data_IF_966612769372
#
_entry.id   IF_966612769372
#
_cell.length_a   1.000
_cell.length_b   1.000
_cell.length_c   1.000
_cell.angle_alpha   90.00
_cell.angle_beta   90.00
_cell.angle_gamma   90.00
#
_symmetry.space_group_name_H-M   'P 1'
#
loop_
_entity.id
_entity.type
_entity.pdbx_description
1 polymer ?
#
# COMPACT_ATOMS: atom_id res chain seq x y z
N UNK A 1 -16.82 38.48 10.19
CA UNK A 1 -15.83 39.34 10.08
C UNK A 1 -14.34 38.63 10.22
N UNK A 2 -13.56 38.24 9.54
CA UNK A 2 -12.04 38.28 9.32
C UNK A 2 -12.00 36.97 8.32
N UNK A 3 -11.65 36.62 7.69
CA UNK A 3 -10.58 35.22 7.51
C UNK A 3 -10.96 34.02 6.38
N UNK A 4 -11.54 34.66 4.74
CA UNK A 4 -11.46 33.36 3.74
C UNK A 4 -10.31 34.31 2.66
N UNK A 5 -10.16 35.27 2.67
CA UNK A 5 -10.14 36.06 1.32
C UNK A 5 -8.77 36.23 0.70
N UNK A 6 -8.04 35.07 1.55
CA UNK A 6 -6.56 35.39 0.87
C UNK A 6 -5.88 33.64 0.68
N UNK A 7 -6.54 33.04 -0.34
CA UNK A 7 -5.74 31.89 -0.75
C UNK A 7 -6.26 31.81 -2.60
N UNK A 8 -6.37 32.42 -2.92
CA UNK A 8 -6.27 32.46 -5.16
C UNK A 8 -5.26 33.34 -5.81
N UNK A 9 -3.86 33.97 -5.34
CA UNK A 9 -3.38 34.61 -6.52
C UNK A 9 -2.03 33.24 -6.41
N UNK A 10 -2.43 33.06 -8.09
CA UNK A 10 -0.80 32.64 -9.03
C UNK A 10 -1.49 31.37 -9.32
N UNK A 11 -1.54 31.79 -10.51
CA UNK A 11 -1.41 30.90 -11.72
C UNK A 11 -1.92 31.39 -12.91
N UNK A 12 -0.84 31.81 -14.05
CA UNK A 12 -1.26 32.80 -15.60
C UNK A 12 -1.07 32.07 -16.06
N UNK A 13 -2.59 32.31 -17.41
CA UNK A 13 -2.80 31.50 -18.77
C UNK A 13 -2.01 31.03 -19.18
N UNK A 14 -1.68 29.62 -19.75
CA UNK A 14 -1.29 29.28 -21.15
C UNK A 14 -2.32 27.74 -21.57
N UNK A 15 -3.13 27.78 -22.39
CA UNK A 15 -3.53 26.28 -22.82
C UNK A 15 -4.95 26.60 -23.58
N UNK A 16 -5.19 27.16 -24.44
CA UNK A 16 -6.29 27.23 -25.90
C UNK A 16 -6.24 25.70 -26.19
N UNK A 17 -7.56 24.56 -26.37
CA UNK A 17 -7.70 24.33 -27.51
C UNK A 17 -9.10 23.26 -27.34
N UNK A 18 -9.85 23.41 -27.89
CA UNK A 18 -10.83 23.01 -28.58
C UNK A 18 -11.74 21.81 -27.62
N UNK A 19 -13.27 22.30 -26.90
CA UNK A 19 -14.73 21.55 -27.24
C UNK A 19 -15.40 20.50 -27.99
N UNK A 20 -15.23 19.63 -28.28
CA UNK A 20 -15.97 18.84 -28.70
C UNK A 20 -17.55 19.50 -27.99
N UNK A 21 -18.21 19.53 -29.34
CA UNK A 21 -19.61 19.45 -28.89
C UNK A 21 -20.37 18.29 -29.16
N UNK A 22 -21.10 17.62 -27.88
CA UNK A 22 -22.25 17.12 -28.11
C UNK A 22 -23.49 17.40 -27.81
N UNK A 23 -24.26 17.14 -29.44
CA UNK A 23 -25.77 17.63 -29.49
C UNK A 23 -26.39 17.91 -28.39
N UNK A 24 -27.65 18.49 -27.86
CA UNK A 24 -28.91 18.26 -26.66
C UNK A 24 -29.63 19.64 -27.87
N UNK A 25 -30.32 19.09 -28.32
CA UNK A 25 -31.85 20.04 -29.19
C UNK A 25 -32.38 21.13 -28.37
N UNK A 26 -31.75 21.85 -28.88
CA UNK A 26 -32.43 23.63 -28.34
C UNK A 26 -34.01 23.72 -29.51
N UNK A 27 -35.08 23.63 -28.86
CA UNK A 27 -36.36 24.13 -29.34
C UNK A 27 -36.16 25.45 -29.65
N UNK A 28 -36.27 26.37 -30.61
CA UNK A 28 -36.57 27.55 -31.28
C UNK A 28 -36.85 28.65 -30.33
N UNK A 29 -36.32 29.67 -29.65
CA UNK A 29 -36.59 30.48 -29.21
C UNK A 29 -38.10 31.66 -30.21
N UNK A 30 -39.27 31.88 -29.15
CA UNK A 30 -39.89 32.56 -30.15
C UNK A 30 -39.11 34.19 -30.60
N UNK A 31 -39.47 35.59 -31.58
CA UNK A 31 -38.91 36.12 -32.22
C UNK A 31 -39.51 36.93 -31.07
N UNK A 32 -38.30 38.15 -30.66
CA UNK A 32 -38.78 39.83 -30.39
C UNK A 32 -39.56 40.02 -31.02
N UNK A 33 -40.55 40.91 -31.31
CA UNK A 33 -41.03 42.17 -31.42
C UNK A 33 -42.73 42.60 -30.80
N UNK A 34 -42.28 44.39 -29.99
CA UNK A 34 -43.48 45.01 -29.59
C UNK A 34 -43.84 44.62 -27.93
N UNK A 35 -42.71 45.06 -27.15
CA UNK A 35 -43.26 46.73 -26.54
C UNK A 35 -43.95 47.07 -25.75
N UNK A 36 -43.31 47.48 -24.11
CA UNK A 36 -43.86 47.89 -23.21
C UNK A 36 -45.06 47.81 -22.54
N UNK A 37 -44.69 46.96 -21.31
CA UNK A 37 -45.39 47.45 -20.32
C UNK A 37 -44.19 46.99 -19.12
N UNK A 38 -43.76 47.66 -18.27
CA UNK A 38 -42.93 47.44 -16.68
C UNK A 38 -44.71 47.51 -15.99
N UNK A 39 -44.42 47.04 -15.40
CA UNK A 39 -45.53 46.51 -14.26
C UNK A 39 -46.32 45.19 -14.48
N UNK A 40 -45.35 44.21 -13.67
CA UNK A 40 -45.81 42.88 -13.73
C UNK A 40 -45.46 42.12 -12.35
N UNK A 41 -45.70 42.66 -11.40
CA UNK A 41 -45.70 42.87 -10.46
C UNK A 41 -47.53 42.20 -10.21
N UNK A 42 -47.91 41.07 -10.50
CA UNK A 42 -49.36 40.94 -10.89
C UNK A 42 -49.80 40.60 -9.52
N UNK A 43 -50.74 41.01 -8.70
CA UNK A 43 -51.40 41.44 -7.83
C UNK A 43 -52.14 39.75 -7.56
N UNK A 44 -51.36 39.73 -6.18
CA UNK A 44 -51.84 38.77 -5.21
C UNK A 44 -53.50 39.71 -4.63
N UNK A 45 -54.50 38.86 -5.13
CA UNK A 45 -55.61 39.22 -5.03
C UNK A 45 -55.78 39.78 -3.44
N UNK A 46 -55.51 40.77 -3.02
CA UNK A 46 -55.81 41.47 -1.63
C UNK A 46 -57.35 41.38 -1.11
N UNK A 47 -58.39 40.81 -1.62
CA UNK A 47 -59.92 40.68 -0.70
C UNK A 47 -59.92 39.61 -0.18
N UNK A 48 -58.67 38.93 0.35
CA UNK A 48 -58.09 38.19 1.77
C UNK A 48 -57.28 39.21 2.39
N UNK A 49 -56.92 40.17 2.84
CA UNK A 49 -55.55 40.60 3.80
C UNK A 49 -56.36 40.47 5.24
N UNK A 50 -56.30 38.99 5.48
CA UNK A 50 -55.70 39.06 6.76
C UNK A 50 -54.83 38.60 6.91
N UNK A 51 -53.55 39.24 7.56
CA UNK A 51 -52.03 39.08 7.94
C UNK A 51 -51.29 37.13 7.83
N UNK A 52 -51.26 36.83 6.07
CA UNK A 52 -50.48 35.66 5.73
C UNK A 52 -49.37 35.71 6.68
N UNK A 53 -49.53 35.03 7.71
CA UNK A 53 -47.92 34.65 8.55
C UNK A 53 -47.94 32.64 8.08
N UNK A 54 -47.09 32.09 7.87
CA UNK A 54 -46.65 30.93 7.28
C UNK A 54 -46.99 30.09 5.79
N UNK A 55 -47.57 29.23 5.89
CA UNK A 55 -47.93 28.59 4.61
C UNK A 55 -49.24 29.25 3.85
N UNK A 56 -49.15 29.70 2.50
CA UNK A 56 -49.99 29.66 1.56
C UNK A 56 -50.04 29.08 -0.01
N UNK A 57 -51.54 28.31 -0.21
CA UNK A 57 -51.28 28.57 -1.30
C UNK A 57 -52.29 29.21 -2.40
N UNK A 58 -51.66 30.08 -3.19
CA UNK A 58 -52.28 31.14 -4.04
C UNK A 58 -52.43 30.72 -5.41
N UNK A 59 -52.78 31.67 -6.12
CA UNK A 59 -52.47 31.48 -7.91
C UNK A 59 -51.19 32.87 -7.87
N UNK A 60 -50.40 32.55 -8.76
CA UNK A 60 -50.42 31.20 -9.18
C UNK A 60 -49.79 29.96 -8.74
N UNK A 61 -50.32 28.86 -8.88
CA UNK A 61 -50.73 27.70 -8.61
C UNK A 61 -49.25 27.67 -7.83
N UNK A 62 -49.04 27.76 -6.30
CA UNK A 62 -47.66 27.27 -5.60
C UNK A 62 -47.91 27.47 -3.97
N UNK A 63 -46.96 26.53 -3.31
CA UNK A 63 -46.81 27.12 -2.05
C UNK A 63 -45.82 27.80 -1.60
N UNK A 64 -46.15 28.73 -1.13
CA UNK A 64 -45.89 30.61 -0.43
C UNK A 64 -45.52 30.25 1.17
N UNK A 65 -43.96 30.97 1.16
CA UNK A 65 -43.73 31.49 2.93
C UNK A 65 -43.99 32.70 3.41
N UNK A 66 -44.89 33.23 4.19
CA UNK A 66 -44.76 34.07 4.73
C UNK A 66 -44.22 34.66 6.12
N UNK A 67 -43.38 35.48 6.51
CA UNK A 67 -42.60 35.29 7.73
C UNK A 67 -43.85 36.31 8.47
N UNK A 68 -43.52 36.68 10.18
CA UNK A 68 -44.23 36.88 11.05
C UNK A 68 -44.71 38.51 10.64
N UNK A 69 -43.32 38.90 9.71
CA UNK A 69 -44.04 40.90 9.34
C UNK A 69 -44.82 40.69 8.23
N UNK A 70 -44.99 39.65 7.73
CA UNK A 70 -46.10 39.68 6.33
C UNK A 70 -45.12 39.50 4.92
N UNK A 71 -43.94 39.43 4.96
CA UNK A 71 -42.85 39.18 3.89
C UNK A 71 -43.05 37.35 3.53
N UNK A 72 -42.63 38.11 2.13
CA UNK A 72 -42.66 37.24 1.34
C UNK A 72 -40.84 36.28 1.52
N UNK A 73 -40.79 34.94 1.62
CA UNK A 73 -39.54 33.96 1.76
C UNK A 73 -38.99 33.55 0.68
N UNK A 74 -37.66 34.13 0.48
CA UNK A 74 -37.21 33.12 -1.15
C UNK A 74 -36.00 32.64 -0.54
N UNK A 75 -35.66 31.79 -1.61
CA UNK A 75 -34.35 30.61 -1.14
C UNK A 75 -34.27 29.90 -0.02
N UNK A 76 -33.50 29.96 0.56
CA UNK A 76 -32.87 28.77 1.82
C UNK A 76 -33.81 29.14 2.89
N UNK A 77 -35.16 28.50 3.68
CA UNK A 77 -35.18 29.47 4.65
C UNK A 77 -35.34 27.99 5.77
N UNK A 78 -35.23 28.28 6.91
CA UNK A 78 -35.79 27.43 7.80
C UNK A 78 -37.11 28.20 8.31
N UNK A 79 -38.25 27.81 8.38
CA UNK A 79 -39.38 27.82 8.64
C UNK A 79 -39.71 27.76 10.39
N UNK A 80 -40.61 27.98 10.51
CA UNK A 80 -41.55 27.93 11.86
C UNK A 80 -41.33 26.56 12.58
N UNK A 81 -41.50 25.68 11.85
CA UNK A 81 -41.57 24.44 12.25
C UNK A 81 -40.19 23.22 12.28
N UNK A 82 -39.13 24.09 12.23
CA UNK A 82 -37.63 23.58 12.30
C UNK A 82 -37.27 23.33 11.02
N UNK A 83 -37.75 22.84 9.98
CA UNK A 83 -37.47 22.61 8.71
C UNK A 83 -36.98 23.37 7.76
N UNK A 84 -35.96 22.83 6.89
CA UNK A 84 -35.14 23.97 5.93
C UNK A 84 -35.66 23.44 4.69
N UNK A 85 -36.66 24.87 4.14
CA UNK A 85 -36.85 24.67 2.67
C UNK A 85 -36.44 25.77 1.42
N UNK A 86 -36.57 25.35 0.67
CA UNK A 86 -36.53 26.43 -0.25
C UNK A 86 -37.49 26.99 -1.31
N UNK A 87 -37.17 27.79 -1.44
CA UNK A 87 -38.64 29.07 -2.17
C UNK A 87 -37.50 29.35 -3.75
N UNK A 88 -38.24 29.11 -4.88
CA UNK A 88 -37.71 30.09 -5.81
C UNK A 88 -37.34 31.69 -5.32
N UNK A 89 -35.99 31.97 -6.13
CA UNK A 89 -36.01 33.95 -5.87
C UNK A 89 -36.87 34.48 -6.48
N UNK A 90 -37.18 33.83 -7.92
CA UNK A 90 -38.35 34.72 -8.95
C UNK A 90 -39.62 34.55 -8.74
N UNK A 91 -40.07 34.02 -8.62
CA UNK A 91 -41.70 33.51 -8.27
C UNK A 91 -42.02 33.12 -6.61
N UNK A 92 -41.03 32.90 -5.47
CA UNK A 92 -41.60 32.28 -4.05
C UNK A 92 -42.41 31.21 -4.44
N UNK A 93 -41.99 30.55 -5.24
CA UNK A 93 -42.87 29.13 -4.87
C UNK A 93 -41.76 28.22 -4.69
N UNK A 94 -42.32 27.32 -3.19
CA UNK A 94 -41.56 26.13 -2.90
C UNK A 94 -41.14 25.24 -4.09
N UNK A 95 -39.93 24.58 -3.74
CA UNK A 95 -39.24 23.29 -4.12
C UNK A 95 -39.86 22.13 -3.80
N UNK A 96 -40.40 21.34 -4.34
CA UNK A 96 -40.13 19.76 -4.29
C UNK A 96 -39.79 18.89 -4.88
N UNK A 97 -39.21 17.69 -4.52
CA UNK A 97 -38.54 16.42 -5.37
C UNK A 97 -37.38 17.02 -6.37
N UNK A 98 -37.05 18.04 -5.96
CA UNK A 98 -35.70 18.97 -6.88
C UNK A 98 -34.40 18.94 -6.05
N UNK A 99 -33.19 18.72 -7.07
CA UNK A 99 -32.29 19.25 -6.69
C UNK A 99 -31.74 20.53 -6.72
N UNK A 100 -31.12 21.27 -5.27
CA UNK A 100 -30.90 23.02 -5.16
C UNK A 100 -29.51 22.62 -5.12
N UNK A 101 -28.41 23.60 -5.72
CA UNK A 101 -26.84 24.18 -5.15
C UNK A 101 -27.29 25.51 -4.67
N UNK A 102 -26.06 25.68 -4.06
CA UNK A 102 -26.15 27.19 -3.56
C UNK A 102 -24.54 27.58 -4.02
N UNK A 103 -24.41 29.02 -3.90
CA UNK A 103 -23.50 29.95 -4.34
C UNK A 103 -21.88 29.14 -3.86
N UNK A 104 -21.79 28.66 -3.22
CA UNK A 104 -21.13 27.48 -2.54
C UNK A 104 -20.86 26.40 -2.88
N UNK A 105 -21.57 25.77 -4.11
CA UNK A 105 -21.49 24.51 -4.83
C UNK A 105 -22.28 23.34 -3.72
N UNK A 106 -22.65 23.90 -2.70
CA UNK A 106 -23.39 22.41 -1.71
C UNK A 106 -24.85 22.66 -2.17
N UNK A 107 -25.06 20.97 -2.29
CA UNK A 107 -25.92 20.50 -3.01
C UNK A 107 -27.15 20.09 -2.00
N UNK A 108 -28.22 20.25 -1.93
CA UNK A 108 -29.49 19.94 -1.31
C UNK A 108 -30.89 19.16 -2.36
N UNK A 109 -31.19 18.59 -1.53
CA UNK A 109 -32.53 18.33 -1.99
C UNK A 109 -33.38 18.30 -1.61
N UNK A 110 -34.82 18.34 -1.83
CA UNK A 110 -35.76 18.83 -1.26
C UNK A 110 -37.32 17.51 -1.60
N UNK A 111 -37.65 17.14 -0.43
CA UNK A 111 -38.62 16.11 -0.84
C UNK A 111 -39.80 16.61 -1.41
N UNK A 112 -40.64 15.12 -1.33
CA UNK A 112 -41.94 15.68 -2.12
C UNK A 112 -42.42 16.69 -1.27
N UNK A 113 -42.77 17.22 0.47
CA UNK A 113 -43.45 17.90 1.48
C UNK A 113 -42.39 19.23 0.85
N UNK A 114 -41.31 18.99 0.17
CA UNK A 114 -40.57 20.53 0.07
C UNK A 114 -39.83 20.50 1.25
N UNK A 115 -39.27 19.59 2.20
CA UNK A 115 -38.17 19.79 3.01
C UNK A 115 -37.00 19.11 2.65
N UNK A 116 -35.88 19.17 2.94
CA UNK A 116 -34.69 19.17 2.93
C UNK A 116 -34.19 17.91 3.72
N UNK A 117 -34.00 17.09 2.84
CA UNK A 117 -33.93 15.72 2.99
C UNK A 117 -32.21 15.36 4.16
N UNK A 118 -32.27 14.60 4.91
CA UNK A 118 -30.92 13.82 5.87
C UNK A 118 -30.75 12.90 5.56
N UNK A 119 -29.69 12.06 5.87
CA UNK A 119 -29.39 10.54 6.29
C UNK A 119 -29.16 9.86 4.89
N UNK A 120 -28.95 8.51 4.44
CA UNK A 120 -29.41 7.94 3.25
C UNK A 120 -30.43 7.85 2.03
N UNK A 121 -30.31 8.69 1.06
CA UNK A 121 -31.10 9.11 0.29
C UNK A 121 -30.81 8.44 -1.07
N UNK A 122 -32.80 7.71 -1.39
CA UNK A 122 -32.47 6.86 -2.79
C UNK A 122 -33.29 7.92 -3.77
N UNK A 123 -32.16 8.80 -4.61
CA UNK A 123 -32.82 9.49 -5.72
C UNK A 123 -32.63 9.34 -7.35
N UNK A 124 -33.29 9.14 -7.78
CA UNK A 124 -33.20 8.91 -9.10
C UNK A 124 -32.62 7.15 -9.01
N UNK A 125 -32.59 6.17 -8.67
CA UNK A 125 -32.14 5.19 -8.12
C UNK A 125 -30.27 4.98 -7.43
N UNK A 126 -30.17 6.21 -7.70
CA UNK A 126 -28.74 6.41 -7.08
C UNK A 126 -28.85 6.45 -5.30
N UNK A 127 -27.81 6.04 -4.79
CA UNK A 127 -28.15 6.68 -2.83
C UNK A 127 -26.52 7.79 -2.97
N UNK A 128 -27.44 8.45 -2.34
CA UNK A 128 -26.71 9.87 -1.67
C UNK A 128 -26.66 10.13 -0.07
N UNK A 129 -26.17 10.80 0.40
CA UNK A 129 -25.97 11.27 1.91
C UNK A 129 -26.54 12.36 2.36
N UNK A 130 -27.18 13.24 2.99
CA UNK A 130 -26.98 14.62 2.96
C UNK A 130 -26.54 14.34 4.65
N UNK A 131 -26.49 14.81 5.63
CA UNK A 131 -25.82 15.53 6.85
C UNK A 131 -27.34 16.03 7.80
N UNK A 132 -27.35 15.21 8.74
CA UNK A 132 -28.80 15.51 9.34
C UNK A 132 -28.70 16.59 10.27
N UNK A 133 -27.08 17.19 10.36
CA UNK A 133 -27.34 19.22 11.06
C UNK A 133 -27.04 20.21 10.45
N UNK A 134 -26.92 19.99 8.98
CA UNK A 134 -26.62 21.20 7.86
C UNK A 134 -27.43 20.73 6.43
N UNK A 135 -27.67 19.63 6.29
CA UNK A 135 -28.76 18.97 5.43
C UNK A 135 -27.86 19.00 4.05
N UNK A 136 -26.41 19.25 4.31
CA UNK A 136 -25.24 19.43 2.71
C UNK A 136 -24.66 17.83 2.56
N UNK A 137 -24.95 17.90 1.11
CA UNK A 137 -24.81 16.52 0.27
C UNK A 137 -23.32 16.03 0.60
N UNK A 138 -22.99 14.75 1.19
CA UNK A 138 -21.70 14.27 1.30
C UNK A 138 -20.99 13.98 -0.07
N UNK A 139 -19.76 14.34 0.10
CA UNK A 139 -18.90 13.87 -1.12
C UNK A 139 -17.41 13.19 -0.69
N UNK A 140 -16.83 12.42 -1.64
CA UNK A 140 -15.36 12.21 -1.23
C UNK A 140 -16.01 10.19 -0.35
N UNK A 141 -14.76 10.28 0.57
CA UNK A 141 -14.47 9.24 1.70
C UNK A 141 -14.92 9.99 2.69
N UNK A 142 -15.76 9.32 3.28
CA UNK A 142 -16.98 9.43 4.34
C UNK A 142 -17.06 8.55 5.24
N UNK A 143 -16.69 8.39 6.69
CA UNK A 143 -17.55 7.66 8.18
C UNK A 143 -18.91 7.61 8.09
N UNK A 144 -19.73 6.86 7.88
CA UNK A 144 -21.23 6.44 8.82
C UNK A 144 -21.63 5.22 9.45
N UNK A 145 -21.95 5.80 10.66
CA UNK A 145 -21.88 4.63 11.47
C UNK A 145 -20.74 3.60 11.28
N UNK A 146 -19.62 4.14 11.92
CA UNK A 146 -18.18 3.22 11.93
C UNK A 146 -18.29 2.41 10.18
N UNK A 147 -18.54 2.66 9.33
CA UNK A 147 -18.45 2.01 7.83
C UNK A 147 -17.87 2.99 6.84
N UNK A 148 -17.58 3.04 6.16
CA UNK A 148 -16.66 4.08 5.06
C UNK A 148 -17.62 3.51 3.82
N UNK A 149 -17.80 4.34 3.22
CA UNK A 149 -18.11 5.03 2.06
C UNK A 149 -17.53 5.77 1.07
N UNK A 150 -17.76 5.70 -0.12
CA UNK A 150 -17.31 6.64 -1.30
C UNK A 150 -18.05 7.50 -2.06
N UNK A 151 -18.22 8.12 -2.12
CA UNK A 151 -19.46 9.29 -2.34
C UNK A 151 -18.45 10.06 -3.54
N UNK A 152 -18.78 10.33 -4.93
CA UNK A 152 -18.43 10.97 -6.01
C UNK A 152 -18.02 12.46 -5.86
N UNK A 153 -17.00 12.50 -5.77
CA UNK A 153 -16.57 13.78 -5.30
C UNK A 153 -16.69 15.15 -6.22
N UNK A 154 -16.09 16.63 -6.29
CA UNK A 154 -16.14 17.27 -7.10
C UNK A 154 -14.80 17.52 -7.88
N UNK A 155 -15.41 17.18 -9.32
CA UNK A 155 -14.47 16.81 -10.18
C UNK A 155 -15.16 16.51 -11.68
N UNK A 156 -14.37 15.29 -12.31
CA UNK A 156 -15.13 14.98 -13.72
C UNK A 156 -16.47 13.95 -13.54
N UNK A 157 -16.87 14.17 -12.45
CA UNK A 157 -18.19 13.28 -11.98
C UNK A 157 -18.79 13.75 -10.72
N UNK A 158 -18.78 14.83 -10.81
CA UNK A 158 -19.16 15.55 -9.38
C UNK A 158 -21.01 15.39 -9.10
N UNK A 159 -21.09 14.39 -9.41
CA UNK A 159 -22.72 14.28 -8.51
C UNK A 159 -22.97 13.78 -7.12
N UNK A 160 -21.99 13.10 -6.29
CA UNK A 160 -22.51 13.09 -5.12
C UNK A 160 -22.74 11.68 -4.89
N UNK A 161 -23.02 10.73 -5.92
CA UNK A 161 -23.69 9.25 -5.96
C UNK A 161 -22.34 8.38 -5.06
N UNK A 162 -23.01 7.49 -4.42
CA UNK A 162 -22.41 6.52 -3.34
C UNK A 162 -21.87 5.41 -4.72
N UNK A 163 -20.49 5.43 -4.77
CA UNK A 163 -19.75 4.40 -5.03
C UNK A 163 -20.20 2.95 -4.48
N UNK A 164 -20.25 1.69 -5.46
CA UNK A 164 -20.77 0.59 -4.62
C UNK A 164 -19.55 -0.51 -5.72
N UNK A 165 -19.95 -1.95 -5.54
CA UNK A 165 -19.64 -2.96 -6.28
C UNK A 165 -18.04 -2.50 -7.38
N UNK A 166 -17.26 -2.04 -6.70
CA UNK A 166 -16.51 -2.41 -7.33
C UNK A 166 -15.23 -1.32 -7.19
N UNK A 167 -13.74 -1.50 -7.92
CA UNK A 167 -13.09 -0.79 -7.97
C UNK A 167 -13.06 1.15 -7.75
N UNK A 168 -12.59 1.54 -7.20
CA UNK A 168 -13.22 3.06 -7.11
C UNK A 168 -11.55 4.03 -6.97
N UNK A 169 -11.16 4.66 -7.87
CA UNK A 169 -10.34 5.55 -8.23
C UNK A 169 -10.71 6.87 -7.67
N UNK A 170 -9.98 7.16 -6.43
CA UNK A 170 -9.80 8.66 -6.07
C UNK A 170 -8.95 9.55 -6.42
N UNK A 171 -9.32 10.05 -7.60
CA UNK A 171 -8.44 10.90 -8.64
C UNK A 171 -8.09 12.38 -7.87
N UNK A 172 -8.34 12.69 -6.48
CA UNK A 172 -7.99 13.61 -5.58
C UNK A 172 -6.66 13.31 -5.20
N UNK A 173 -6.64 12.13 -4.47
CA UNK A 173 -5.47 11.73 -3.74
C UNK A 173 -4.65 10.61 -4.67
N UNK A 174 -4.97 10.35 -5.80
CA UNK A 174 -4.53 8.84 -6.45
C UNK A 174 -4.63 7.56 -5.71
N UNK A 175 -5.68 7.45 -5.40
CA UNK A 175 -5.63 6.45 -4.29
C UNK A 175 -6.91 5.31 -4.73
N UNK A 176 -6.63 4.06 -4.73
CA UNK A 176 -7.62 3.19 -4.81
C UNK A 176 -8.56 2.63 -3.74
N UNK A 177 -9.55 2.42 -3.93
CA UNK A 177 -10.64 1.59 -2.99
C UNK A 177 -11.17 0.31 -3.55
N UNK A 178 -11.99 -0.45 -2.96
CA UNK A 178 -13.03 -1.21 -2.76
C UNK A 178 -14.25 -1.11 -2.57
N UNK A 179 -15.23 -1.09 -3.22
CA UNK A 179 -16.31 -0.98 -2.40
C UNK A 179 -17.07 -2.40 -2.59
N UNK A 180 -18.18 -2.90 -1.78
CA UNK A 180 -19.04 -3.99 -1.52
C UNK A 180 -20.31 -3.72 -2.50
N UNK A 181 -21.11 -4.28 -2.24
CA UNK A 181 -22.24 -4.08 -3.10
C UNK A 181 -23.05 -3.22 -2.45
N UNK A 182 -23.24 -3.19 -1.06
CA UNK A 182 -23.70 -2.12 -0.26
C UNK A 182 -23.23 -0.05 -0.16
N UNK A 183 -21.84 -0.20 -0.85
CA UNK A 183 -20.60 0.69 -0.77
C UNK A 183 -19.98 0.67 0.30
N UNK A 184 -20.06 -0.16 1.32
CA UNK A 184 -19.15 -0.32 2.23
C UNK A 184 -17.71 -0.47 1.78
N UNK A 185 -17.07 0.31 2.11
CA UNK A 185 -15.39 0.00 1.48
C UNK A 185 -14.61 -0.80 2.35
N UNK A 186 -13.93 -1.84 1.67
CA UNK A 186 -13.18 -2.87 2.22
C UNK A 186 -12.38 -2.45 3.08
N UNK A 187 -12.03 -2.94 4.35
CA UNK A 187 -10.45 -2.87 4.81
C UNK A 187 -9.82 -4.45 5.47
N UNK A 188 -8.92 -4.21 5.59
CA UNK A 188 -7.75 -5.56 5.45
C UNK A 188 -7.50 -6.16 4.76
N UNK A 189 -6.95 -7.34 4.46
CA UNK A 189 -7.04 -8.31 3.34
C UNK A 189 -8.16 -8.97 2.64
N UNK A 190 -8.16 -8.84 1.47
CA UNK A 190 -8.93 -9.05 0.71
C UNK A 190 -8.84 -10.11 -0.43
N UNK A 191 -9.62 -11.33 -0.88
CA UNK A 191 -9.37 -11.98 -1.99
C UNK A 191 -9.80 -11.28 -3.30
N UNK A 192 -9.61 -10.34 -4.20
CA UNK A 192 -10.15 -9.55 -5.31
C UNK A 192 -10.20 -10.75 -6.78
N UNK A 193 -10.87 -11.53 -7.28
CA UNK A 193 -10.47 -12.07 -8.54
C UNK A 193 -9.58 -13.12 -8.19
N UNK A 194 -9.08 -13.91 -7.20
CA UNK A 194 -7.71 -14.41 -6.93
C UNK A 194 -6.51 -13.92 -6.35
N UNK A 195 -6.62 -12.40 -6.63
CA UNK A 195 -5.26 -11.48 -6.02
C UNK A 195 -5.69 -11.46 -4.74
N UNK A 196 -4.37 -11.03 -3.86
CA UNK A 196 -4.80 -10.26 -2.84
C UNK A 196 -4.38 -9.20 -2.46
N UNK A 197 -5.10 -8.31 -1.29
CA UNK A 197 -4.90 -7.00 -1.53
C UNK A 197 -4.94 -6.56 -0.34
N UNK A 198 -4.16 -5.41 0.28
CA UNK A 198 -4.31 -5.10 1.64
C UNK A 198 -5.22 -3.49 1.69
N UNK A 199 -6.49 -3.50 2.58
CA UNK A 199 -6.98 -1.80 2.70
C UNK A 199 -6.24 -1.48 4.25
N UNK A 200 -6.41 -0.32 4.34
CA UNK A 200 -6.06 0.31 5.32
C UNK A 200 -7.64 0.36 6.25
N UNK A 201 -7.31 0.93 7.33
CA UNK A 201 -8.54 1.67 8.80
C UNK A 201 -9.74 2.21 7.78
N UNK A 202 -9.53 3.41 6.49
CA UNK A 202 -9.48 4.50 5.99
C UNK A 202 -10.13 3.77 4.43
N UNK A 203 -10.29 2.00 4.46
CA UNK A 203 -10.43 1.50 2.83
C UNK A 203 -9.50 1.80 1.92
N UNK A 204 -8.38 2.22 2.11
CA UNK A 204 -7.46 2.76 1.09
C UNK A 204 -6.34 1.80 0.80
N UNK A 205 -6.62 1.39 -0.44
CA UNK A 205 -5.57 -0.05 -0.90
C UNK A 205 -4.03 0.82 -0.93
N UNK A 206 -3.24 -0.50 -0.08
CA UNK A 206 -1.50 -0.18 0.32
C UNK A 206 -0.83 -1.01 -0.86
N UNK A 207 0.34 -0.15 -1.20
CA UNK A 207 1.15 -0.49 -1.70
C UNK A 207 2.46 -0.65 -1.39
N UNK A 208 3.53 -1.67 -1.42
CA UNK A 208 4.91 -1.38 -0.74
C UNK A 208 4.31 -2.54 0.15
N UNK A 209 5.35 -2.56 1.24
CA UNK A 209 5.44 -2.68 2.36
C UNK A 209 4.48 -2.82 3.41
N UNK A 210 3.80 -3.45 4.20
CA UNK A 210 2.70 -3.66 4.69
C UNK A 210 2.72 -4.55 6.00
N UNK A 211 3.11 -3.63 7.41
CA UNK A 211 3.44 -4.65 8.83
C UNK A 211 1.77 -4.87 8.97
N UNK A 212 1.26 -6.12 9.28
CA UNK A 212 -0.23 -6.78 10.09
C UNK A 212 0.32 -7.23 10.95
N UNK A 213 0.16 -6.33 12.03
CA UNK A 213 0.31 -7.36 13.40
C UNK A 213 1.51 -8.13 13.44
N UNK A 214 2.79 -7.12 13.47
CA UNK A 214 4.25 -7.58 13.37
C UNK A 214 4.93 -8.79 12.16
N UNK A 215 4.12 -8.99 11.49
CA UNK A 215 3.95 -10.00 10.25
C UNK A 215 4.30 -9.04 9.19
N UNK A 216 5.68 -9.16 8.39
CA UNK A 216 5.71 -8.42 7.06
C UNK A 216 4.88 -8.40 5.36
N UNK A 217 4.43 -7.96 4.66
CA UNK A 217 3.66 -8.70 3.63
C UNK A 217 4.62 -7.44 2.72
N UNK A 218 4.25 -7.52 1.30
CA UNK A 218 4.87 -6.63 0.09
C UNK A 218 3.67 -6.93 -1.05
N UNK A 219 3.11 -5.59 -1.31
CA UNK A 219 2.08 -5.34 -1.99
C UNK A 219 2.64 -4.56 -3.41
N UNK A 220 2.70 -5.08 -4.72
CA UNK A 220 3.14 -4.34 -5.97
C UNK A 220 2.82 -3.15 -6.55
N UNK A 221 3.30 -2.55 -7.09
CA UNK A 221 2.65 -1.06 -7.64
C UNK A 221 1.16 -0.99 -8.36
N UNK A 222 0.94 -2.66 -8.33
CA UNK A 222 -0.88 -2.48 -8.44
C UNK A 222 -1.50 -2.98 -7.79
N UNK A 223 -1.27 -3.30 -6.27
CA UNK A 223 -1.37 -3.53 -4.92
C UNK A 223 -1.75 -5.26 -4.52
N UNK A 224 -1.27 -5.94 -6.08
CA UNK A 224 -1.20 -7.51 -5.70
C UNK A 224 -0.55 -7.63 -4.40
N UNK A 225 -0.75 -8.43 -3.82
CA UNK A 225 0.27 -9.69 -2.39
C UNK A 225 1.58 -9.89 -3.34
N UNK A 226 2.90 -9.68 -3.21
CA UNK A 226 3.26 -10.75 -3.58
C UNK A 226 3.77 -11.83 -2.69
N UNK A 227 4.85 -12.85 -3.21
CA UNK A 227 4.85 -14.13 -3.22
C UNK A 227 6.68 -14.62 -3.30
N UNK A 228 6.64 -15.67 -3.12
CA UNK A 228 8.12 -16.22 -3.73
C UNK A 228 9.64 -14.84 -3.21
N UNK A 229 10.13 -15.10 -4.30
CA UNK A 229 11.57 -13.94 -4.43
C UNK A 229 11.18 -12.83 -4.70
N UNK A 230 11.53 -11.60 -3.69
CA UNK A 230 11.54 -10.04 -3.52
C UNK A 230 12.56 -9.42 -3.86
N UNK A 231 12.96 -8.36 -4.83
CA UNK A 231 14.58 -7.66 -5.02
C UNK A 231 13.77 -6.35 -5.02
N UNK A 232 14.53 -5.40 -3.87
CA UNK A 232 14.07 -3.94 -3.78
C UNK A 232 15.05 -3.58 -3.33
N UNK A 233 15.67 -2.63 -4.35
CA UNK A 233 16.51 -1.74 -4.15
C UNK A 233 18.36 -2.82 -4.31
N UNK A 234 18.49 -4.09 -4.56
CA UNK A 234 18.97 -4.98 -4.83
C UNK A 234 19.44 -5.88 -3.48
N UNK A 235 18.99 -5.51 -2.42
CA UNK A 235 18.40 -6.23 -1.55
C UNK A 235 17.30 -7.37 -2.00
N UNK A 236 17.38 -8.91 -1.25
CA UNK A 236 16.48 -9.82 -1.80
C UNK A 236 16.13 -10.48 -0.30
N UNK A 237 14.40 -10.17 -1.09
CA UNK A 237 13.83 -10.90 0.26
C UNK A 237 13.08 -12.07 -0.15
N UNK A 238 12.43 -13.00 0.96
CA UNK A 238 11.90 -13.69 0.15
C UNK A 238 10.36 -13.90 1.08
N UNK A 239 8.70 -13.31 0.35
CA UNK A 239 7.59 -14.21 0.99
C UNK A 239 7.28 -15.65 0.84
N UNK A 240 6.84 -16.00 1.93
CA UNK A 240 6.26 -17.59 1.65
C UNK A 240 4.78 -17.40 0.88
N UNK A 241 4.40 -18.55 0.94
CA UNK A 241 3.24 -18.84 -0.25
C UNK A 241 1.54 -18.33 0.53
N UNK A 242 2.08 -17.31 2.27
CA UNK A 242 0.97 -16.65 2.27
C UNK A 242 1.15 -15.23 2.14
N UNK A 243 2.54 -14.74 1.78
CA UNK A 243 2.98 -13.66 1.29
C UNK A 243 3.48 -13.35 2.63
N UNK A 244 3.82 -14.18 3.72
CA UNK A 244 4.35 -13.64 4.69
C UNK A 244 6.26 -13.31 4.92
N UNK A 245 6.56 -12.62 4.98
CA UNK A 245 8.82 -12.51 5.07
C UNK A 245 8.85 -13.20 5.72
N UNK A 246 9.97 -14.13 5.46
CA UNK A 246 10.95 -14.58 5.83
C UNK A 246 12.10 -13.89 6.62
N UNK A 247 12.20 -13.95 8.07
CA UNK A 247 13.09 -13.14 8.46
C UNK A 247 13.73 -13.97 9.81
N UNK A 248 14.85 -12.78 10.40
CA UNK A 248 15.40 -14.13 11.45
C UNK A 248 15.60 -15.42 11.13
N UNK A 249 15.61 -16.12 10.39
CA UNK A 249 15.88 -17.36 9.78
C UNK A 249 16.55 -18.02 8.88
N UNK A 250 16.86 -19.41 8.76
CA UNK A 250 17.03 -20.57 7.39
C UNK A 250 15.89 -20.52 6.89
N UNK A 251 16.20 -20.74 5.71
CA UNK A 251 14.96 -21.57 4.47
C UNK A 251 15.69 -22.14 3.57
N UNK A 252 15.16 -23.37 2.99
CA UNK A 252 15.77 -24.19 2.14
C UNK A 252 14.43 -23.63 0.78
N UNK A 253 15.30 -23.59 0.03
CA UNK A 253 14.86 -23.11 -1.50
C UNK A 253 15.45 -23.97 -2.67
N UNK A 254 14.59 -24.45 -3.06
CA UNK A 254 15.15 -25.07 -4.58
C UNK A 254 16.64 -25.90 -4.22
N UNK A 255 16.14 -26.40 -3.46
CA UNK A 255 17.64 -27.35 -2.41
C UNK A 255 18.43 -26.59 -1.83
N UNK A 256 18.54 -25.33 -1.93
CA UNK A 256 19.57 -24.63 -1.57
C UNK A 256 19.19 -23.91 0.07
N UNK A 257 19.83 -24.00 0.84
CA UNK A 257 20.04 -23.11 1.85
C UNK A 257 20.07 -21.97 1.82
N UNK A 258 19.10 -20.78 2.55
CA UNK A 258 19.43 -19.75 2.58
C UNK A 258 19.17 -18.97 4.06
N UNK A 259 20.06 -17.74 4.33
CA UNK A 259 19.41 -17.01 5.49
C UNK A 259 18.99 -15.83 5.63
N UNK A 260 18.18 -15.63 6.22
CA UNK A 260 17.55 -13.63 6.33
C UNK A 260 17.45 -13.45 7.44
N UNK A 261 18.36 -12.38 7.71
CA UNK A 261 18.39 -11.18 8.84
C UNK A 261 17.06 -10.46 9.30
N UNK A 262 17.38 -9.63 10.59
CA UNK A 262 16.09 -9.53 11.60
C UNK A 262 15.38 -8.34 10.54
N UNK A 263 15.88 -7.95 9.67
CA UNK A 263 15.01 -6.90 8.50
C UNK A 263 14.45 -7.87 7.07
N UNK A 264 14.56 -9.12 7.19
CA UNK A 264 14.24 -10.35 6.12
C UNK A 264 15.21 -10.00 4.93
N UNK A 265 16.14 -9.46 5.21
CA UNK A 265 17.06 -9.55 3.96
C UNK A 265 17.96 -10.49 3.96
N UNK A 266 18.31 -11.09 2.53
CA UNK A 266 18.79 -12.01 2.00
C UNK A 266 20.45 -12.07 2.26
N UNK A 267 21.03 -13.04 3.31
CA UNK A 267 22.68 -12.81 3.75
C UNK A 267 23.45 -13.42 2.20
N UNK A 268 24.54 -12.49 2.32
CA UNK A 268 25.53 -13.08 0.94
C UNK A 268 26.81 -13.01 2.20
N UNK A 269 28.02 -13.69 1.30
CA UNK A 269 29.54 -13.14 2.39
C UNK A 269 29.57 -13.97 3.23
N UNK A 270 30.30 -14.27 3.87
CA UNK A 270 29.95 -14.80 5.44
C UNK A 270 29.77 -14.03 6.33
N UNK A 271 28.79 -14.82 7.30
CA UNK A 271 28.36 -14.45 8.24
C UNK A 271 27.72 -15.51 9.54
N UNK A 272 27.90 -15.02 10.42
CA UNK A 272 27.98 -15.80 11.62
C UNK A 272 26.75 -15.87 12.26
N UNK A 273 25.65 -17.31 12.32
CA UNK A 273 24.36 -17.79 12.63
C UNK A 273 24.57 -18.95 13.83
N UNK A 274 24.25 -18.61 14.76
CA UNK A 274 24.17 -19.41 16.07
C UNK A 274 25.39 -19.77 16.70
N UNK A 275 26.62 -18.55 16.62
CA UNK A 275 27.67 -19.07 17.10
C UNK A 275 28.51 -19.24 15.15
N UNK A 276 28.33 -20.17 14.81
CA UNK A 276 28.77 -20.77 13.95
C UNK A 276 29.24 -19.91 12.64
N UNK A 277 30.04 -19.89 11.68
CA UNK A 277 30.51 -19.17 10.28
C UNK A 277 29.46 -20.01 9.38
N UNK A 278 29.27 -19.34 8.76
CA UNK A 278 28.91 -19.85 7.71
C UNK A 278 28.94 -18.98 6.12
N UNK A 279 29.34 -19.04 4.82
CA UNK A 279 29.41 -18.77 3.52
C UNK A 279 27.92 -18.86 2.41
N UNK A 280 27.75 -17.54 2.28
CA UNK A 280 26.59 -17.80 1.56
C UNK A 280 26.90 -16.52 0.25
N UNK A 281 26.52 -17.21 -1.70
CA UNK A 281 27.16 -17.11 -2.10
C UNK A 281 26.47 -15.50 -2.79
N UNK A 282 26.94 -14.92 -3.69
CA UNK A 282 26.42 -14.00 -4.27
C UNK A 282 24.79 -14.29 -4.75
N UNK A 283 24.74 -15.34 -5.01
CA UNK A 283 23.00 -15.18 -4.93
C UNK A 283 22.67 -16.08 -3.70
N UNK A 284 22.71 -16.16 -2.65
CA UNK A 284 22.46 -16.10 -1.11
C UNK A 284 22.32 -17.59 -1.00
N UNK A 285 22.71 -18.30 -2.19
CA UNK A 285 23.07 -20.23 -1.47
C UNK A 285 24.16 -20.32 -0.40
N UNK A 286 23.88 -20.96 0.32
CA UNK A 286 24.85 -21.23 1.24
C UNK A 286 26.02 -22.24 0.74
N UNK A 287 27.29 -22.53 0.87
CA UNK A 287 28.04 -23.01 0.56
C UNK A 287 28.10 -24.22 1.94
N UNK A 288 28.51 -25.40 1.21
CA UNK A 288 28.80 -26.88 2.03
C UNK A 288 29.36 -27.85 1.22
N UNK A 289 30.23 -28.81 2.09
CA UNK A 289 31.07 -29.67 1.70
C UNK A 289 31.93 -29.31 0.79
N UNK A 290 32.56 -28.04 0.72
CA UNK A 290 33.53 -26.86 0.05
C UNK A 290 34.49 -26.34 0.78
N UNK A 291 35.48 -25.63 -0.22
CA UNK A 291 36.52 -24.85 0.14
C UNK A 291 35.89 -23.31 -0.21
N UNK A 292 35.71 -22.36 0.89
CA UNK A 292 35.76 -20.97 0.71
C UNK A 292 37.03 -20.75 0.79
N UNK A 293 38.22 -20.00 -0.06
CA UNK A 293 39.15 -19.87 0.35
C UNK A 293 39.94 -20.82 1.09
N UNK A 294 40.51 -20.43 2.10
CA UNK A 294 41.19 -21.00 3.51
C UNK A 294 40.62 -21.83 4.28
N UNK A 295 39.32 -21.72 4.28
CA UNK A 295 38.39 -22.16 4.93
C UNK A 295 37.02 -23.33 4.42
N UNK A 296 37.21 -24.69 5.18
CA UNK A 296 36.17 -25.75 4.79
C UNK A 296 34.89 -25.14 5.47
N UNK A 297 33.92 -25.35 4.55
CA UNK A 297 32.52 -25.42 5.01
C UNK A 297 32.08 -26.78 4.98
N UNK A 298 31.50 -27.70 6.00
CA UNK A 298 31.32 -29.31 6.05
C UNK A 298 29.40 -28.89 5.46
N UNK A 299 29.37 -30.24 5.75
CA UNK A 299 27.68 -30.28 4.87
C UNK A 299 26.81 -29.74 5.37
N UNK A 300 26.73 -29.17 6.69
CA UNK A 300 25.85 -28.94 7.63
C UNK A 300 25.96 -26.82 7.55
N UNK A 301 27.21 -26.87 6.78
CA UNK A 301 27.44 -25.10 6.10
C UNK A 301 27.97 -24.51 6.92
N UNK A 302 28.39 -25.19 8.15
CA UNK A 302 29.38 -24.38 9.26
C UNK A 302 30.48 -24.84 9.31
N UNK A 303 31.47 -23.63 8.87
CA UNK A 303 33.04 -23.12 8.81
C UNK A 303 33.88 -24.62 9.98
N UNK A 304 34.19 -25.56 9.35
CA UNK A 304 35.16 -26.33 10.34
C UNK A 304 36.19 -25.41 11.17
N UNK A 305 36.43 -26.10 12.41
CA UNK A 305 37.69 -25.27 12.99
C UNK A 305 38.26 -26.47 14.09
N UNK A 306 39.64 -26.48 14.29
CA UNK A 306 40.30 -27.43 15.01
C UNK A 306 39.84 -28.77 14.38
N UNK A 307 40.15 -29.48 12.83
CA UNK A 307 39.25 -30.37 12.68
C UNK A 307 40.11 -30.41 11.36
N UNK A 308 40.38 -31.94 10.89
CA UNK A 308 40.67 -32.51 9.60
C UNK A 308 39.46 -32.68 8.65
N UNK A 309 39.91 -32.40 7.65
CA UNK A 309 39.27 -32.14 6.26
C UNK A 309 39.89 -33.22 5.31
N UNK A 310 39.64 -34.26 5.07
CA UNK A 310 40.58 -35.44 4.29
C UNK A 310 41.86 -35.20 4.04
N UNK A 311 43.06 -34.81 3.43
CA UNK A 311 44.25 -34.57 4.34
C UNK A 311 44.75 -33.22 4.76
N UNK A 312 43.84 -32.70 5.09
CA UNK A 312 43.54 -30.73 5.46
C UNK A 312 43.76 -30.67 6.74
N UNK A 313 44.38 -30.24 7.25
CA UNK A 313 44.03 -29.60 8.77
C UNK A 313 43.71 -28.23 8.89
N UNK A 314 42.22 -27.57 9.50
CA UNK A 314 42.33 -26.35 9.90
C UNK A 314 42.60 -25.90 11.21
N UNK A 315 42.61 -25.01 11.36
CA UNK A 315 42.96 -24.09 12.88
C UNK A 315 41.91 -23.93 13.52
N UNK A 316 42.36 -23.57 15.03
CA UNK A 316 41.26 -22.71 15.43
C UNK A 316 40.09 -21.69 15.36
N UNK A 317 41.10 -21.00 14.33
CA UNK A 317 40.87 -19.75 13.13
C UNK A 317 39.70 -20.35 12.06
N UNK A 318 39.27 -21.75 12.10
CA UNK A 318 39.49 -22.59 10.90
C UNK A 318 40.10 -22.51 9.81
N UNK A 319 41.28 -21.67 9.80
CA UNK A 319 42.46 -21.61 8.48
C UNK A 319 42.82 -22.82 8.47
N UNK A 320 43.19 -23.21 6.93
CA UNK A 320 43.92 -24.34 6.28
C UNK A 320 45.33 -23.70 6.65
N UNK A 321 45.73 -24.72 7.51
CA UNK A 321 47.50 -24.86 8.00
C UNK A 321 48.22 -25.99 6.89
N UNK A 322 48.70 -25.15 6.00
CA UNK A 322 49.44 -26.06 5.41
C UNK A 322 50.59 -27.08 6.39
N UNK A 323 50.31 -28.28 5.55
CA UNK A 323 51.91 -29.30 6.16
C UNK A 323 51.19 -29.61 7.66
N UNK A 324 50.52 -29.69 8.48
CA UNK A 324 49.90 -29.91 9.80
C UNK A 324 50.26 -31.10 9.63
N UNK A 325 51.22 -31.77 11.08
CA UNK A 325 50.61 -33.60 10.93
C UNK A 325 51.60 -34.11 10.11
N UNK A 326 52.25 -33.21 9.26
CA UNK A 326 53.62 -33.54 8.46
C UNK A 326 54.46 -34.16 9.46
N UNK A 327 55.13 -35.58 9.48
CA UNK A 327 56.38 -36.24 10.05
C UNK A 327 57.02 -36.75 9.25
N UNK A 328 57.96 -36.32 9.44
CA UNK A 328 59.50 -36.82 8.74
C UNK A 328 60.86 -37.13 9.94
N UNK A 329 61.36 -37.89 9.18
CA UNK A 329 62.59 -37.97 9.28
C UNK A 329 64.64 -37.64 9.16
N UNK A 330 64.95 -37.05 9.82
CA UNK A 330 66.25 -36.42 9.18
C UNK A 330 67.34 -37.12 10.01
N UNK A 331 67.94 -37.42 8.72
CA UNK A 331 69.50 -37.84 8.91
C UNK A 331 70.61 -36.74 7.93
N UNK A 332 71.33 -36.20 8.75
CA UNK A 332 72.52 -35.35 7.84
C UNK A 332 71.03 -34.35 7.03
N UNK A 333 71.95 -34.66 6.23
CA UNK A 333 70.46 -33.48 4.85
C UNK A 333 69.93 -33.94 4.32
N UNK A 334 69.57 -35.60 4.29
CA UNK A 334 68.56 -36.66 4.15
C UNK A 334 67.45 -36.27 4.69
N UNK A 335 65.92 -36.00 4.23
CA UNK A 335 64.46 -35.73 4.54
C UNK A 335 63.90 -37.56 4.29
N UNK A 336 63.09 -37.53 5.10
CA UNK A 336 62.36 -38.82 4.78
C UNK A 336 60.81 -39.25 5.60
N UNK A 337 60.07 -38.57 4.43
CA UNK A 337 58.60 -39.18 5.01
C UNK A 337 58.04 -39.89 5.17
N UNK A 338 57.19 -39.83 6.29
CA UNK A 338 56.29 -41.33 6.81
C UNK A 338 55.11 -41.78 6.86
N UNK A 339 54.64 -42.56 6.38
CA UNK A 339 53.59 -43.33 5.68
C UNK A 339 52.60 -43.40 6.45
N UNK A 340 51.59 -42.22 6.89
CA UNK A 340 49.86 -42.53 7.25
C UNK A 340 48.99 -41.22 6.28
N UNK A 341 49.90 -40.54 5.24
CA UNK A 341 49.04 -39.88 3.95
C UNK A 341 48.63 -40.94 2.69
N UNK A 342 47.04 -41.40 3.08
CA UNK A 342 46.50 -41.52 1.90
C UNK A 342 47.10 -40.33 0.77
N UNK A 343 47.54 -40.85 -0.48
CA UNK A 343 47.95 -40.24 -1.34
C UNK A 343 48.47 -38.52 -1.39
N UNK A 344 49.44 -38.02 -1.93
CA UNK A 344 50.26 -36.78 -2.06
C UNK A 344 50.42 -37.14 -3.43
N UNK A 345 50.17 -36.58 -4.35
CA UNK A 345 50.89 -36.32 -6.07
C UNK A 345 52.29 -36.44 -6.55
N UNK A 346 52.39 -36.72 -7.90
CA UNK A 346 53.72 -37.11 -8.74
C UNK A 346 55.13 -36.29 -8.19
N UNK A 347 54.82 -35.26 -7.43
CA UNK A 347 55.80 -34.20 -8.27
C UNK A 347 57.07 -34.08 -6.74
N UNK A 348 56.91 -34.67 -5.91
CA UNK A 348 58.21 -34.68 -4.89
C UNK A 348 59.34 -34.88 -5.41
N UNK A 349 59.97 -34.45 -6.43
CA UNK A 349 61.20 -34.32 -7.01
C UNK A 349 62.39 -34.36 -5.99
N UNK A 350 62.82 -35.61 -5.33
CA UNK A 350 64.15 -35.26 -4.35
C UNK A 350 64.32 -36.18 -3.14
N UNK A 351 63.05 -36.94 -2.74
CA UNK A 351 63.06 -37.46 -1.71
C UNK A 351 62.61 -38.87 -1.29
N UNK A 352 63.28 -39.85 -1.00
CA UNK A 352 63.16 -41.02 -0.71
C UNK A 352 62.04 -41.66 -0.24
N UNK A 353 61.36 -42.37 -0.60
CA UNK A 353 60.42 -43.32 0.86
C UNK A 353 60.64 -44.59 1.09
N UNK A 354 60.95 -44.62 2.79
CA UNK A 354 61.42 -45.06 3.91
C UNK A 354 60.53 -46.05 4.79
N UNK A 355 60.44 -46.95 5.14
CA UNK A 355 59.47 -47.23 6.01
C UNK A 355 60.03 -46.32 7.85
N UNK A 356 58.83 -46.12 8.49
CA UNK A 356 59.71 -45.59 9.83
C UNK A 356 61.14 -46.79 11.09
N UNK A 357 60.51 -47.52 10.27
CA UNK A 357 61.65 -48.86 10.96
C UNK A 357 63.20 -48.43 10.24
N UNK A 358 63.21 -47.87 9.01
CA UNK A 358 64.25 -48.28 8.14
C UNK A 358 64.68 -46.89 8.36
N UNK A 359 63.95 -45.75 8.36
CA UNK A 359 64.53 -44.48 8.84
C UNK A 359 64.99 -44.44 10.49
N UNK A 360 64.53 -44.64 11.44
CA UNK A 360 65.30 -45.16 12.41
C UNK A 360 66.70 -45.83 12.40
N UNK A 361 66.32 -46.72 11.50
CA UNK A 361 67.89 -47.97 11.41
C UNK A 361 69.06 -47.12 11.28
N UNK A 362 68.36 -46.11 10.04
CA UNK A 362 69.65 -45.03 9.82
C UNK A 362 69.67 -44.40 10.46
N UNK A 363 69.35 -44.07 11.69
CA UNK A 363 69.69 -42.70 12.74
C UNK A 363 68.91 -41.57 12.35
N UNK A 364 67.67 -41.68 11.43
CA UNK A 364 66.96 -40.28 11.26
C UNK A 364 66.06 -39.75 12.64
N UNK A 365 66.14 -38.80 12.72
CA UNK A 365 65.79 -38.58 13.96
C UNK A 365 64.03 -38.05 13.55
N UNK A 366 62.50 -38.39 14.75
CA UNK A 366 61.47 -37.78 14.21
C UNK A 366 61.95 -36.47 14.43
N UNK A 367 60.76 -35.42 13.32
CA UNK A 367 60.40 -34.12 13.45
C UNK A 367 58.61 -33.84 12.81
N UNK A 368 58.29 -32.66 13.28
CA UNK A 368 56.84 -32.54 12.91
C UNK A 368 57.06 -31.22 12.99
N UNK A 369 55.87 -30.92 11.69
CA UNK A 369 55.67 -29.80 10.81
C UNK A 369 54.66 -29.17 11.64
N UNK A 370 54.84 -27.93 12.79
CA UNK A 370 53.16 -27.78 13.27
C UNK A 370 52.30 -28.33 14.10
N UNK A 371 52.94 -29.50 14.51
CA UNK A 371 52.87 -30.02 15.21
C UNK A 371 52.32 -29.43 16.62
N UNK A 372 51.30 -28.89 17.36
CA UNK A 372 50.88 -28.94 19.13
C UNK A 372 51.60 -30.26 19.27
N UNK A 373 52.32 -30.38 20.32
CA UNK A 373 51.65 -32.00 21.38
C UNK A 373 50.82 -31.92 21.58
N UNK A 374 49.48 -32.18 21.27
CA UNK A 374 48.48 -32.35 21.78
C UNK A 374 48.88 -33.60 22.72
N UNK A 375 48.74 -33.66 23.95
CA UNK A 375 49.15 -34.22 25.24
C UNK A 375 48.40 -35.82 25.29
#
# INVERSE_FOLDING_TARGET
MNNLRERWRGLTALGVAVFAAACMTVVPAPSFADIDSLVGLQYIDHSESRNLTGFSVSRPAGTYYFDNDGSMQTELVRCEDGNLRYFDPETGVMVTNQWYNDYEAVWYYFGADGTAVSNWQLIGGDWYYFYPENHDMAYGRVQIDGKNYFLNTPGANADGRMQHSGWIYDSIYGKWLYATSSGELLTGWHNIGGTWYYFNEYGVMLTGWINDSGTWYYANASGAMATGWLNIGGAWFYLDGSGAMVANGWRSLGGSWYWFDDSGAMATGWRQVGGAWYYFSGSGAMAHDAWVGDYYLQSSGAMATNAWVGSYYVGEDGKWIPGYGLVWYKNGSDVYHTHKCRTVGKDAKGYSQISIQEAQRRGASRECKNCQQIG
#
